data_IF_075325783493
#
_entry.id   IF_075325783493
#
_cell.length_a   1.000
_cell.length_b   1.000
_cell.length_c   1.000
_cell.angle_alpha   90.00
_cell.angle_beta   90.00
_cell.angle_gamma   90.00
#
_symmetry.space_group_name_H-M   'P 1'
#
loop_
_entity.id
_entity.type
_entity.pdbx_description
1 polymer ?
#
# COMPACT_ATOMS: atom_id res chain seq x y z
N UNK A 1 -1.50 -30.94 3.41
CA UNK A 1 -2.42 -29.51 3.68
C UNK A 1 -1.25 -28.53 3.46
N UNK A 2 -1.91 -27.27 2.50
CA UNK A 2 -0.96 -26.10 2.90
C UNK A 2 -0.55 -25.23 4.16
N UNK A 3 0.31 -24.99 3.97
CA UNK A 3 0.79 -24.48 5.85
C UNK A 3 -0.23 -22.83 6.00
N UNK A 4 -0.53 -22.11 7.01
CA UNK A 4 -1.13 -21.30 7.14
C UNK A 4 -0.37 -19.88 6.99
N UNK A 5 0.91 -19.17 6.88
CA UNK A 5 2.09 -18.58 6.21
C UNK A 5 1.06 -18.47 4.73
N UNK A 6 1.35 -19.77 3.67
CA UNK A 6 1.09 -19.57 2.44
C UNK A 6 -0.26 -19.29 2.07
N UNK A 7 -1.23 -19.87 3.03
CA UNK A 7 -2.75 -19.70 2.57
C UNK A 7 -3.05 -18.00 2.83
N UNK A 8 -2.45 -17.46 4.10
CA UNK A 8 -2.66 -16.18 4.16
C UNK A 8 -2.07 -15.40 2.99
N UNK A 9 -0.41 -15.59 2.64
CA UNK A 9 0.03 -15.16 1.45
C UNK A 9 -0.64 -15.17 0.28
N UNK A 10 -1.61 -16.00 0.49
CA UNK A 10 -1.91 -16.25 -0.99
C UNK A 10 -3.72 -15.23 -1.12
N UNK A 11 -4.17 -15.45 -0.12
CA UNK A 11 -4.68 -13.94 0.42
C UNK A 11 -4.36 -12.56 0.00
N UNK A 12 -3.47 -12.73 0.20
CA UNK A 12 -3.02 -11.18 0.28
C UNK A 12 -2.64 -11.07 -1.33
N UNK A 13 -2.02 -12.02 -2.02
CA UNK A 13 -2.25 -11.59 -3.17
C UNK A 13 -3.53 -11.58 -3.77
N UNK A 14 -4.52 -12.32 -3.67
CA UNK A 14 -6.12 -12.30 -4.24
C UNK A 14 -6.33 -10.51 -3.66
N UNK A 15 -6.04 -10.30 -2.75
CA UNK A 15 -6.18 -8.41 -2.39
C UNK A 15 -5.57 -7.73 -2.95
N UNK A 16 -4.53 -8.09 -3.27
CA UNK A 16 -3.53 -6.45 -4.09
C UNK A 16 -3.96 -6.86 -5.30
N UNK A 17 -4.48 -8.05 -6.21
CA UNK A 17 -4.46 -7.88 -7.57
C UNK A 17 -6.42 -7.42 -7.38
N UNK A 18 -7.08 -7.70 -6.57
CA UNK A 18 -8.26 -6.73 -7.22
C UNK A 18 -8.01 -5.27 -6.52
N UNK A 19 -6.79 -4.93 -5.84
CA UNK A 19 -7.09 -3.47 -5.67
C UNK A 19 -6.31 -2.77 -6.81
N UNK A 20 -5.46 -3.61 -7.86
CA UNK A 20 -5.21 -3.11 -9.11
C UNK A 20 -5.97 -3.27 -10.10
N UNK A 21 -6.92 -4.61 -10.22
CA UNK A 21 -8.34 -4.65 -11.12
C UNK A 21 -9.03 -3.55 -10.93
N UNK A 22 -9.48 -2.50 -9.63
CA UNK A 22 -10.54 -1.65 -9.63
C UNK A 22 -9.75 -0.52 -9.83
N UNK A 23 -8.52 -0.43 -10.13
CA UNK A 23 -7.82 1.22 -10.41
C UNK A 23 -7.55 1.04 -11.68
N UNK A 24 -7.53 0.02 -12.22
CA UNK A 24 -7.44 -0.53 -14.06
C UNK A 24 -9.05 -0.43 -14.32
N UNK A 25 -10.22 -0.17 -13.51
CA UNK A 25 -11.27 0.59 -13.98
C UNK A 25 -11.27 1.56 -15.11
N UNK A 26 -12.22 2.20 -16.32
CA UNK A 26 -11.80 3.08 -16.67
C UNK A 26 -13.13 3.95 -15.98
N UNK A 27 -14.02 3.70 -15.85
CA UNK A 27 -15.23 4.80 -15.11
C UNK A 27 -15.63 3.99 -13.84
N UNK A 28 -14.36 4.35 -12.95
CA UNK A 28 -14.79 4.24 -11.50
C UNK A 28 -14.12 5.34 -10.75
N UNK A 29 -15.24 6.04 -10.07
CA UNK A 29 -15.31 7.40 -9.68
C UNK A 29 -14.00 7.36 -7.99
N UNK A 30 -14.58 6.15 -7.35
CA UNK A 30 -13.56 5.79 -6.13
C UNK A 30 -12.50 4.74 -5.86
N UNK A 31 -12.19 4.78 -7.28
CA UNK A 31 -10.76 3.91 -7.70
C UNK A 31 -9.69 3.91 -6.87
N UNK A 32 -9.31 5.23 -6.29
CA UNK A 32 -7.69 5.57 -6.19
C UNK A 32 -8.17 5.46 -4.46
N UNK A 33 -9.56 5.86 -3.47
CA UNK A 33 -9.62 5.15 -2.35
C UNK A 33 -9.81 3.59 -2.12
N UNK A 34 -10.54 2.94 -2.93
CA UNK A 34 -10.92 1.61 -2.76
C UNK A 34 -9.40 0.83 -2.91
N UNK A 35 -8.68 1.66 -4.18
CA UNK A 35 -7.42 0.50 -3.87
C UNK A 35 -6.20 1.00 -2.75
N UNK A 36 -6.58 2.12 -2.19
CA UNK A 36 -5.56 2.42 -1.06
C UNK A 36 -6.07 1.33 -0.03
N UNK A 37 -7.53 1.50 0.67
CA UNK A 37 -7.95 0.33 1.30
C UNK A 37 -7.43 -1.17 0.98
N UNK A 38 -7.79 -1.52 -0.42
CA UNK A 38 -7.34 -3.12 -1.02
C UNK A 38 -6.07 -3.06 -0.52
N UNK A 39 -4.91 -2.57 -1.28
CA UNK A 39 -3.37 -2.16 -0.88
C UNK A 39 -3.46 -2.49 0.41
N UNK A 40 -3.28 -1.72 1.20
CA UNK A 40 -3.16 -1.46 3.27
C UNK A 40 -3.36 -2.99 3.44
N UNK A 41 -5.06 -3.59 3.34
CA UNK A 41 -4.95 -4.81 3.65
C UNK A 41 -4.15 -5.34 3.31
N UNK A 42 -3.78 -6.08 1.79
CA UNK A 42 -2.82 -6.46 1.49
C UNK A 42 -1.35 -6.66 1.69
N UNK A 43 -1.15 -5.28 2.22
CA UNK A 43 0.18 -5.56 2.86
C UNK A 43 0.02 -6.02 4.07
N UNK A 44 -1.00 -5.56 5.53
CA UNK A 44 -1.11 -5.91 6.87
C UNK A 44 -1.21 -7.93 6.32
N UNK A 45 -1.97 -8.54 5.04
CA UNK A 45 -1.74 -9.88 5.23
C UNK A 45 -0.40 -10.51 5.36
N UNK A 46 0.14 -9.71 4.06
CA UNK A 46 1.42 -9.96 3.45
C UNK A 46 2.32 -10.67 4.83
N UNK A 47 2.45 -9.09 5.99
CA UNK A 47 3.41 -8.87 7.15
C UNK A 47 3.06 -10.05 7.56
N UNK A 48 1.54 -10.31 8.09
CA UNK A 48 1.42 -11.03 8.70
C UNK A 48 1.51 -12.90 8.70
N UNK A 49 1.34 -12.79 7.12
CA UNK A 49 1.98 -14.16 6.44
C UNK A 49 3.28 -14.65 6.84
N UNK A 50 4.27 -13.43 6.72
CA UNK A 50 5.74 -13.60 6.84
C UNK A 50 5.75 -13.70 8.30
N UNK A 51 5.38 -13.42 9.30
CA UNK A 51 5.25 -13.40 10.59
C UNK A 51 5.12 -14.96 10.90
N UNK A 52 3.86 -15.54 10.83
CA UNK A 52 3.32 -17.08 10.53
C UNK A 52 4.33 -17.63 9.99
N UNK A 53 5.26 -17.34 8.88
CA UNK A 53 6.55 -18.33 8.52
C UNK A 53 7.74 -18.10 9.29
N UNK A 54 8.18 -16.84 9.62
CA UNK A 54 9.24 -16.97 11.05
C UNK A 54 9.04 -17.69 12.12
N UNK A 55 7.96 -17.84 12.83
CA UNK A 55 7.48 -18.20 13.78
C UNK A 55 6.73 -19.66 13.72
N UNK A 56 7.13 -20.57 12.90
CA UNK A 56 6.60 -22.19 12.36
C UNK A 56 5.20 -22.03 12.10
N UNK A 57 4.52 -21.15 11.58
CA UNK A 57 3.55 -21.28 11.52
C UNK A 57 1.89 -21.32 13.26
N UNK A 58 2.83 -20.54 13.91
CA UNK A 58 2.08 -20.61 14.83
C UNK A 58 1.47 -19.01 15.54
N UNK A 59 -0.06 -19.29 15.36
CA UNK A 59 -0.99 -18.42 15.40
C UNK A 59 -0.99 -17.27 16.18
N UNK A 60 -0.37 -17.55 17.38
CA UNK A 60 -0.24 -16.77 18.73
C UNK A 60 0.57 -15.65 18.25
N UNK A 61 1.96 -15.61 17.41
CA UNK A 61 2.41 -14.75 16.88
C UNK A 61 1.96 -13.39 16.28
N UNK A 62 1.25 -13.49 15.75
CA UNK A 62 -0.34 -12.67 14.56
C UNK A 62 -1.15 -12.13 15.60
N UNK A 63 -1.79 -12.84 16.69
CA UNK A 63 -2.01 -12.32 17.90
C UNK A 63 -1.89 -10.70 18.08
N UNK A 64 -2.93 -9.75 18.61
CA UNK A 64 -2.43 -8.58 19.31
C UNK A 64 -2.70 -8.73 21.40
N UNK A 65 -1.66 -8.33 21.84
CA UNK A 65 -1.47 -8.44 22.94
C UNK A 65 -1.74 -6.71 23.91
N UNK A 66 -2.36 -6.28 24.85
CA UNK A 66 -2.74 -5.40 25.52
C UNK A 66 -2.39 -5.35 27.47
N UNK A 67 -1.52 -4.06 27.50
CA UNK A 67 -1.57 -4.04 29.08
C UNK A 67 -2.65 -3.55 29.54
N UNK A 68 -3.65 -4.35 30.44
CA UNK A 68 -4.51 -3.55 30.79
C UNK A 68 -4.10 -2.63 32.21
N UNK A 69 -4.81 -1.64 32.57
CA UNK A 69 -4.66 -0.83 33.59
C UNK A 69 -5.55 -1.61 34.34
N UNK A 70 -4.71 -1.39 35.83
CA UNK A 70 -5.47 -2.58 37.24
C UNK A 70 -6.24 -1.56 38.07
N UNK A 71 -6.76 -1.73 38.68
CA UNK A 71 -7.78 -1.17 39.70
C UNK A 71 -7.31 -0.01 40.39
N UNK A 72 -5.78 -0.29 40.68
CA UNK A 72 -4.51 0.56 41.39
C UNK A 72 -4.21 1.72 40.54
N UNK A 73 -4.67 1.67 39.13
CA UNK A 73 -4.38 2.80 38.07
C UNK A 73 -2.36 2.06 37.18
N UNK A 74 -1.96 1.40 37.84
CA UNK A 74 -0.62 0.93 37.16
C UNK A 74 -1.01 -0.04 36.14
N UNK A 75 0.11 0.14 35.21
CA UNK A 75 0.04 -0.99 34.52
C UNK A 75 0.27 -2.01 34.70
N UNK A 76 -0.29 -3.40 34.01
CA UNK A 76 0.02 -4.51 34.67
C UNK A 76 1.11 -5.26 34.05
N UNK A 77 1.99 -6.13 34.57
CA UNK A 77 2.85 -6.41 33.93
C UNK A 77 2.75 -7.71 32.93
N UNK A 78 1.45 -8.40 32.94
CA UNK A 78 0.91 -9.52 32.59
C UNK A 78 0.02 -8.86 31.38
N UNK A 79 0.37 -9.64 30.10
CA UNK A 79 -0.24 -9.22 29.10
C UNK A 79 -1.23 -9.80 28.57
N UNK A 80 -2.51 -9.27 28.07
CA UNK A 80 -3.75 -9.69 27.77
C UNK A 80 -3.97 -9.84 26.09
N UNK A 81 -4.77 -10.94 25.86
CA UNK A 81 -5.22 -11.21 24.38
C UNK A 81 -6.37 -10.26 24.41
N UNK A 82 -6.23 -9.32 23.30
CA UNK A 82 -7.38 -8.38 22.99
C UNK A 82 -8.29 -9.28 22.33
N UNK A 83 -9.35 -9.09 22.59
CA UNK A 83 -11.07 -9.40 21.97
C UNK A 83 -11.26 -8.41 20.78
N UNK A 84 -12.21 -8.71 19.53
CA UNK A 84 -12.85 -8.08 18.90
C UNK A 84 -14.19 -8.15 19.52
N UNK A 85 -15.17 -7.09 18.88
CA UNK A 85 -16.57 -7.43 19.33
C UNK A 85 -17.10 -8.54 19.26
N UNK A 86 -17.01 -9.27 18.46
CA UNK A 86 -17.88 -10.73 18.32
C UNK A 86 -16.88 -12.00 19.62
N UNK A 87 -15.50 -11.28 20.03
CA UNK A 87 -15.30 -12.10 21.79
C UNK A 87 -14.03 -12.77 20.84
N UNK A 88 -13.80 -13.03 19.54
CA UNK A 88 -12.18 -13.48 18.76
C UNK A 88 -11.17 -12.79 19.43
N UNK A 89 -10.02 -13.39 19.16
CA UNK A 89 -8.99 -12.25 19.65
C UNK A 89 -8.49 -11.92 18.00
N UNK A 90 -8.20 -10.69 18.58
CA UNK A 90 -7.90 -9.27 17.77
C UNK A 90 -6.23 -10.17 17.17
N UNK A 91 -5.61 -9.43 15.96
CA UNK A 91 -4.82 -9.67 15.33
C UNK A 91 -3.85 -8.32 15.79
N UNK A 92 -2.17 -8.48 15.19
CA UNK A 92 -1.55 -7.08 14.92
C UNK A 92 -2.00 -6.52 13.57
N UNK A 93 -1.86 -5.36 13.61
CA UNK A 93 -1.74 -4.20 12.88
C UNK A 93 -0.78 -4.26 11.51
N UNK A 94 -0.91 -3.64 10.51
CA UNK A 94 0.30 -3.37 9.40
C UNK A 94 1.44 -3.03 10.34
N UNK A 95 1.59 -2.07 10.77
CA UNK A 95 2.94 -1.24 11.29
C UNK A 95 3.30 -2.20 12.44
N UNK A 96 2.65 -2.41 13.33
CA UNK A 96 3.42 -3.59 14.56
C UNK A 96 3.57 -4.80 14.27
N UNK A 97 2.88 -5.13 12.84
CA UNK A 97 3.29 -6.01 12.15
C UNK A 97 4.70 -6.32 11.36
N UNK A 98 4.92 -4.98 10.85
CA UNK A 98 6.33 -4.21 10.42
C UNK A 98 7.57 -4.77 11.37
N UNK A 99 7.03 -3.96 12.91
CA UNK A 99 8.07 -3.71 13.75
C UNK A 99 8.44 -5.39 14.16
N UNK A 100 7.31 -6.18 14.29
CA UNK A 100 7.44 -7.30 14.64
C UNK A 100 8.49 -8.05 13.86
N UNK A 101 8.47 -7.87 12.71
CA UNK A 101 9.40 -8.69 11.84
C UNK A 101 10.95 -8.11 11.99
N UNK A 102 11.11 -6.91 12.09
CA UNK A 102 12.43 -6.02 12.51
C UNK A 102 12.62 -6.59 13.47
N UNK A 103 12.37 -6.02 14.54
CA UNK A 103 12.77 -6.16 16.15
C UNK A 103 12.71 -7.72 16.57
N UNK A 104 11.79 -8.53 16.27
CA UNK A 104 11.89 -9.49 17.13
C UNK A 104 12.52 -10.67 16.05
N UNK A 105 12.53 -10.54 14.91
CA UNK A 105 12.75 -12.22 13.81
C UNK A 105 14.38 -11.35 13.26
N UNK A 106 14.49 -9.77 13.19
CA UNK A 106 15.92 -9.22 12.41
C UNK A 106 15.86 -9.48 11.35
N UNK A 107 14.63 -9.54 10.56
CA UNK A 107 14.61 -9.69 9.02
C UNK A 107 14.99 -8.02 8.03
N UNK A 108 15.50 -8.19 7.31
CA UNK A 108 16.52 -6.94 6.67
C UNK A 108 15.35 -5.72 5.82
N UNK A 109 14.37 -5.42 6.30
CA UNK A 109 13.48 -4.79 5.75
C UNK A 109 13.92 -3.26 5.92
N UNK A 110 13.94 -2.66 4.34
CA UNK A 110 14.37 -0.93 4.19
C UNK A 110 13.14 -0.15 4.72
N UNK A 111 14.11 0.77 5.25
CA UNK A 111 13.21 1.77 5.60
C UNK A 111 12.42 2.37 5.04
N UNK A 112 12.62 2.35 3.48
CA UNK A 112 11.97 2.96 2.29
C UNK A 112 10.48 2.16 2.06
N UNK A 113 10.46 1.24 2.15
CA UNK A 113 9.45 -0.26 2.36
C UNK A 113 8.34 0.91 3.20
N UNK A 114 8.84 1.14 5.00
CA UNK A 114 8.02 1.34 5.66
C UNK A 114 7.00 3.11 5.57
N UNK A 115 8.06 3.88 5.16
CA UNK A 115 8.38 5.26 4.65
C UNK A 115 6.76 5.54 3.40
N UNK A 116 6.73 4.38 2.38
CA UNK A 116 5.91 3.69 1.40
C UNK A 116 4.76 3.50 1.61
N UNK A 117 4.45 2.19 2.70
CA UNK A 117 3.66 1.99 3.68
C UNK A 117 2.44 3.06 4.43
N UNK A 118 3.51 4.11 5.38
CA UNK A 118 2.83 5.07 5.79
C UNK A 118 2.35 6.15 4.58
N UNK A 119 3.21 6.41 3.22
CA UNK A 119 2.09 7.15 2.35
C UNK A 119 1.14 6.60 2.26
N UNK A 120 1.01 4.99 1.99
CA UNK A 120 -0.37 4.72 1.39
C UNK A 120 -1.37 4.42 2.22
N UNK A 121 -1.09 4.17 3.58
CA UNK A 121 -2.27 3.93 5.08
C UNK A 121 -2.96 6.26 5.25
N UNK A 122 -1.70 6.97 4.81
CA UNK A 122 -2.37 8.57 4.68
C UNK A 122 -3.31 8.56 3.77
N UNK A 123 -2.97 7.76 2.57
CA UNK A 123 -3.64 8.10 1.57
C UNK A 123 -4.87 7.66 1.58
N UNK A 124 -4.86 6.20 2.30
CA UNK A 124 -6.47 5.48 2.47
C UNK A 124 -7.04 6.57 3.81
N UNK A 125 -6.51 6.85 4.41
CA UNK A 125 -7.34 8.07 5.72
C UNK A 125 -7.94 9.17 5.20
N UNK A 126 -7.12 10.11 4.52
CA UNK A 126 -7.64 10.95 3.56
C UNK A 126 -8.94 10.52 3.11
N UNK A 127 -8.42 9.33 2.40
CA UNK A 127 -9.23 9.31 1.01
C UNK A 127 -11.41 9.11 1.51
N UNK A 128 -11.61 9.40 2.69
CA UNK A 128 -12.92 8.80 3.19
C UNK A 128 -13.14 10.40 2.86
N UNK A 129 -12.39 11.39 2.97
CA UNK A 129 -12.96 12.93 2.81
C UNK A 129 -12.89 13.59 1.17
N UNK A 130 -11.83 12.91 0.41
CA UNK A 130 -11.66 13.31 -0.88
C UNK A 130 -12.75 13.37 -1.75
N UNK A 131 -13.15 14.47 -2.45
CA UNK A 131 -14.07 14.82 -3.58
C UNK A 131 -12.83 14.81 -4.60
N UNK A 132 -11.54 13.93 -4.62
CA UNK A 132 -10.96 13.77 -5.59
C UNK A 132 -10.94 14.82 -7.32
N UNK A 133 -10.23 15.85 -7.65
CA UNK A 133 -10.57 16.17 -8.94
C UNK A 133 -9.00 17.14 -9.19
N UNK A 134 -8.60 17.04 -7.93
CA UNK A 134 -7.21 17.36 -8.49
C UNK A 134 -6.01 16.08 -9.54
N UNK A 135 -5.40 16.67 -10.53
CA UNK A 135 -4.52 16.08 -11.25
C UNK A 135 -3.13 15.98 -10.62
N UNK A 136 -2.89 16.61 -10.03
CA UNK A 136 -1.26 16.89 -9.66
C UNK A 136 -1.50 15.42 -7.87
N UNK A 137 -2.65 15.18 -7.56
CA UNK A 137 -2.68 14.50 -6.30
C UNK A 137 -3.06 13.30 -7.03
N UNK A 138 -4.13 12.72 -8.02
CA UNK A 138 -3.92 11.23 -8.75
C UNK A 138 -2.64 11.07 -9.31
N UNK A 139 -1.87 12.06 -9.74
CA UNK A 139 -0.33 11.89 -9.82
C UNK A 139 0.55 11.29 -9.43
N UNK A 140 0.84 12.20 -7.85
CA UNK A 140 1.06 10.86 -6.67
C UNK A 140 1.09 10.12 -6.12
N UNK A 141 -0.03 9.56 -6.34
CA UNK A 141 -1.14 8.28 -5.32
C UNK A 141 -0.65 7.44 -6.67
N UNK A 142 -0.93 7.63 -8.02
CA UNK A 142 -0.35 6.47 -8.78
C UNK A 142 1.50 6.19 -8.57
N UNK A 143 2.12 7.12 -8.58
CA UNK A 143 3.58 6.85 -8.36
C UNK A 143 3.95 6.00 -7.29
N UNK A 144 3.02 6.56 -5.75
CA UNK A 144 3.25 6.01 -4.56
C UNK A 144 2.97 4.12 -5.02
N UNK A 145 1.35 4.07 -5.55
CA UNK A 145 0.88 3.10 -6.07
C UNK A 145 1.64 2.01 -6.46
N UNK A 146 2.06 2.51 -7.49
CA UNK A 146 3.26 1.22 -7.96
C UNK A 146 4.13 1.50 -7.54
N UNK A 147 5.28 1.88 -6.54
CA UNK A 147 6.41 1.79 -5.94
C UNK A 147 5.79 0.69 -4.93
N UNK A 148 4.82 0.71 -4.21
CA UNK A 148 4.19 -0.19 -3.63
C UNK A 148 4.06 -1.17 -3.90
N UNK A 149 3.04 -1.43 -4.89
CA UNK A 149 3.55 -3.10 -6.22
C UNK A 149 4.39 -3.60 -5.44
N UNK A 150 5.08 -2.57 -6.37
CA UNK A 150 7.14 -3.48 -7.15
C UNK A 150 7.53 -3.66 -5.79
N UNK A 151 7.59 -2.81 -4.21
CA UNK A 151 8.09 -3.59 -3.44
C UNK A 151 6.87 -4.98 -2.85
N UNK A 152 6.01 -4.80 -2.97
CA UNK A 152 5.21 -6.43 -2.83
C UNK A 152 5.38 -7.08 -3.23
N UNK A 153 5.26 -7.37 -4.67
CA UNK A 153 6.22 -8.24 -5.98
C UNK A 153 7.47 -8.89 -5.17
N UNK A 154 8.36 -7.84 -4.83
CA UNK A 154 9.77 -8.31 -4.67
C UNK A 154 9.58 -9.06 -3.25
N UNK A 155 9.16 -8.34 -2.71
CA UNK A 155 9.11 -9.11 -1.20
C UNK A 155 7.94 -10.47 -0.69
N UNK A 156 7.16 -10.62 -1.61
CA UNK A 156 6.40 -11.85 -1.93
C UNK A 156 7.15 -12.95 -2.97
N UNK A 157 8.00 -12.20 -3.67
CA UNK A 157 9.22 -13.29 -4.19
C UNK A 157 10.36 -14.05 -3.18
N UNK A 158 10.73 -12.86 -2.60
CA UNK A 158 12.00 -12.93 -1.40
C UNK A 158 11.25 -14.02 -0.44
N UNK A 159 10.27 -13.85 0.09
CA UNK A 159 9.48 -14.58 1.18
C UNK A 159 8.83 -16.01 1.13
N UNK A 160 8.25 -15.72 0.04
CA UNK A 160 7.57 -17.09 -0.38
C UNK A 160 8.12 -17.67 -1.73
N UNK A 161 8.91 -17.14 -2.68
CA UNK A 161 9.44 -17.57 -3.60
C UNK A 161 7.80 -18.14 -5.27
N UNK A 162 7.00 -16.78 -4.71
CA UNK A 162 5.72 -16.92 -5.73
C UNK A 162 6.01 -15.73 -6.69
N UNK A 163 6.28 -15.90 -7.63
CA UNK A 163 6.35 -14.81 -8.89
C UNK A 163 4.71 -15.04 -9.70
N UNK A 164 4.30 -13.33 -10.23
CA UNK A 164 3.42 -13.02 -10.57
C UNK A 164 3.52 -12.72 -12.01
N UNK A 165 5.02 -13.26 -12.73
CA UNK A 165 5.03 -12.89 -14.11
C UNK A 165 3.30 -13.53 -14.80
N UNK A 166 2.35 -14.21 -14.34
CA UNK A 166 1.29 -14.54 -14.60
C UNK A 166 -0.13 -13.44 -14.86
N UNK A 167 0.28 -12.53 -14.01
CA UNK A 167 -0.71 -11.61 -13.91
C UNK A 167 -0.16 -10.01 -14.22
N UNK A 168 -0.98 -9.09 -14.80
CA UNK A 168 -0.61 -8.05 -15.60
C UNK A 168 -0.72 -6.73 -14.63
N UNK A 169 0.32 -6.77 -13.78
CA UNK A 169 0.28 -6.37 -12.02
C UNK A 169 0.63 -5.07 -12.48
N UNK A 170 0.38 -3.43 -13.37
CA UNK A 170 0.85 -2.61 -13.01
C UNK A 170 -0.53 -1.81 -13.07
N UNK A 171 -0.47 -0.51 -12.72
CA UNK A 171 -2.04 0.45 -12.96
C UNK A 171 -1.60 1.13 -13.63
N UNK A 172 -2.81 1.18 -14.25
CA UNK A 172 -2.73 2.29 -15.95
C UNK A 172 -2.99 3.28 -15.71
N UNK A 173 -2.58 3.96 -16.33
CA UNK A 173 -2.46 5.40 -16.48
C UNK A 173 -4.14 6.30 -16.86
N UNK A 174 -5.06 5.15 -16.71
CA UNK A 174 -6.43 5.70 -17.10
C UNK A 174 -6.99 7.48 -16.94
N UNK A 175 -6.68 7.53 -15.78
CA UNK A 175 -6.82 9.15 -14.90
C UNK A 175 -6.68 10.02 -15.44
N UNK A 176 -5.49 9.89 -15.94
CA UNK A 176 -4.61 11.19 -16.22
C UNK A 176 -5.65 11.76 -17.73
N UNK A 177 -5.78 10.64 -18.69
CA UNK A 177 -6.14 10.52 -20.03
C UNK A 177 -7.28 11.95 -20.06
N UNK A 178 -8.19 11.46 -18.77
CA UNK A 178 -9.56 12.29 -18.70
C UNK A 178 -9.66 13.58 -18.57
N UNK A 179 -8.46 13.79 -17.91
CA UNK A 179 -8.55 15.04 -17.06
C UNK A 179 -7.86 16.23 -17.94
N UNK A 180 -7.09 15.71 -18.46
CA UNK A 180 -6.15 16.84 -19.81
C UNK A 180 -6.89 17.59 -20.68
N UNK A 181 -8.63 16.93 -20.93
CA UNK A 181 -9.61 18.67 -21.83
C UNK A 181 -10.43 18.93 -20.93
N UNK A 182 -10.22 18.71 -19.72
CA UNK A 182 -11.11 19.66 -18.48
C UNK A 182 -9.74 19.99 -17.33
N UNK A 183 -8.69 20.66 -17.65
CA UNK A 183 -7.63 21.48 -17.34
C UNK A 183 -8.24 23.07 -16.95
N UNK A 184 -9.19 23.33 -16.69
CA UNK A 184 -9.66 24.00 -16.02
C UNK A 184 -9.58 24.52 -14.53
N UNK A 185 -8.60 25.45 -13.60
CA UNK A 185 -8.32 25.36 -12.67
C UNK A 185 -9.33 24.30 -11.67
N UNK A 186 -9.03 23.86 -11.01
CA UNK A 186 -9.62 23.38 -10.40
C UNK A 186 -8.71 23.94 -8.91
N UNK A 187 -9.38 24.41 -8.13
CA UNK A 187 -8.98 25.18 -6.17
C UNK A 187 -8.57 23.70 -5.68
N UNK A 188 -7.33 23.44 -5.30
CA UNK A 188 -6.63 22.70 -4.60
C UNK A 188 -7.38 23.11 -3.19
N UNK A 189 -7.71 21.95 -2.84
CA UNK A 189 -8.04 22.23 -1.36
C UNK A 189 -7.17 21.79 -0.09
N UNK A 190 -7.24 23.02 1.03
CA UNK A 190 -5.96 22.84 2.06
C UNK A 190 -5.64 21.62 2.75
N UNK A 191 -6.57 20.33 2.71
CA UNK A 191 -6.01 19.01 2.88
C UNK A 191 -5.06 18.21 1.41
N UNK A 192 -5.40 18.51 0.48
CA UNK A 192 -4.82 17.96 -0.63
C UNK A 192 -3.68 18.79 -0.75
N UNK A 193 -3.06 19.99 -0.10
CA UNK A 193 -1.74 20.99 0.08
C UNK A 193 -0.94 20.18 0.66
N UNK A 194 -1.61 19.91 2.10
CA UNK A 194 -0.85 18.91 3.18
C UNK A 194 -0.29 17.98 2.77
N UNK A 195 -1.29 17.36 1.99
CA UNK A 195 -0.94 16.06 1.48
C UNK A 195 0.21 15.76 0.56
N UNK A 196 0.13 16.61 -0.35
CA UNK A 196 1.19 17.27 -1.84
C UNK A 196 2.64 17.42 -0.71
N UNK A 197 2.68 18.37 0.32
CA UNK A 197 3.50 18.78 0.93
C UNK A 197 4.22 17.95 1.85
N UNK A 198 3.38 16.98 2.41
CA UNK A 198 3.93 15.79 3.24
C UNK A 198 4.77 14.68 2.10
N UNK A 199 4.29 14.43 0.69
CA UNK A 199 4.41 13.13 0.24
C UNK A 199 6.09 13.94 -0.36
N UNK A 200 5.73 15.06 -1.01
CA UNK A 200 7.17 16.15 -1.45
C UNK A 200 8.40 15.91 -0.53
N UNK A 201 7.69 16.26 0.83
CA UNK A 201 9.15 15.71 1.70
C UNK A 201 9.36 14.52 2.19
N UNK A 202 8.94 13.53 2.16
CA UNK A 202 9.42 12.42 2.45
C UNK A 202 10.15 11.88 1.02
N UNK A 203 9.83 12.44 -0.31
CA UNK A 203 10.53 12.00 -1.68
C UNK A 203 12.08 12.72 -1.15
N UNK A 204 12.09 13.85 -1.29
CA UNK A 204 13.80 14.52 -0.80
C UNK A 204 14.60 13.47 -0.06
N UNK A 205 13.65 12.82 1.01
CA UNK A 205 14.78 12.01 1.59
C UNK A 205 15.59 10.85 0.97
N UNK A 206 15.26 10.49 -0.51
CA UNK A 206 15.56 9.23 -0.82
C UNK A 206 15.84 9.77 -2.65
N UNK A 207 16.05 10.92 -3.18
CA UNK A 207 16.30 11.52 -4.59
C UNK A 207 17.74 10.98 -4.84
N UNK A 208 19.25 10.78 -3.62
CA UNK A 208 19.91 10.59 -3.80
C UNK A 208 20.98 9.32 -3.88
N UNK A 209 20.00 7.93 -3.65
CA UNK A 209 20.66 7.05 -3.27
C UNK A 209 19.98 5.62 -4.26
N UNK A 210 20.79 5.63 -5.45
CA UNK A 210 20.90 4.47 -6.54
C UNK A 210 20.80 3.06 -6.10
N UNK A 211 21.49 2.64 -4.89
CA UNK A 211 21.74 1.61 -4.47
C UNK A 211 20.20 0.88 -3.81
N UNK A 212 19.78 1.21 -3.61
CA UNK A 212 18.11 0.76 -3.00
C UNK A 212 17.51 -0.11 -3.62
N UNK A 213 17.35 -1.44 -3.83
CA UNK A 213 16.32 -2.28 -4.72
C UNK A 213 15.09 -2.00 -3.88
N UNK A 214 14.63 -1.20 -2.98
CA UNK A 214 13.32 -0.52 -2.89
C UNK A 214 12.82 0.93 -3.15
N UNK A 215 11.62 0.97 -3.44
CA UNK A 215 11.23 2.43 -4.10
C UNK A 215 10.38 2.66 -3.46
N UNK A 216 10.69 4.59 -2.94
CA UNK A 216 9.48 5.22 -2.50
C UNK A 216 8.36 5.65 -3.49
N UNK A 217 8.85 6.01 -4.46
CA UNK A 217 7.68 6.39 -5.54
C UNK A 217 8.17 6.31 -6.89
N UNK A 218 7.96 5.72 -7.50
CA UNK A 218 8.20 5.97 -9.26
C UNK A 218 7.70 7.05 -10.43
N UNK A 219 8.49 7.55 -10.76
CA UNK A 219 8.28 9.29 -11.74
C UNK A 219 7.82 7.86 -12.72
N UNK A 220 6.54 8.78 -13.74
CA UNK A 220 6.10 8.14 -14.60
C UNK A 220 5.66 9.10 -15.70
N UNK A 221 6.65 9.34 -17.03
CA UNK A 221 6.17 10.66 -18.04
C UNK A 221 6.01 9.42 -19.28
N UNK A 222 4.74 10.25 -19.28
CA UNK A 222 3.47 9.65 -20.05
C UNK A 222 4.09 10.47 -21.62
N UNK A 223 4.57 10.25 -22.92
CA UNK A 223 4.22 10.92 -24.13
C UNK A 223 3.24 10.23 -24.95
N UNK A 224 2.42 10.71 -25.21
CA UNK A 224 1.30 10.91 -26.11
C UNK A 224 1.63 11.44 -27.89
N UNK A 225 1.73 10.55 -29.05
CA UNK A 225 1.73 11.13 -30.05
C UNK A 225 0.56 11.00 -30.42
N UNK A 226 0.18 12.29 -31.12
CA UNK A 226 -1.10 12.31 -32.00
C UNK A 226 -0.33 12.53 -33.05
N UNK A 227 -0.60 11.43 -33.93
CA UNK A 227 -0.73 10.99 -35.95
C UNK A 227 -1.90 11.86 -36.60
N UNK A 228 -1.02 13.07 -37.10
CA UNK A 228 -2.01 13.85 -37.87
C UNK A 228 -1.85 12.60 -39.69
N UNK A 229 -2.79 11.89 -39.63
CA UNK A 229 -3.14 11.34 -41.03
C UNK A 229 -3.31 12.59 -41.89
N UNK A 230 -2.23 13.25 -42.45
CA UNK A 230 -2.86 14.44 -43.38
C UNK A 230 -2.83 13.26 -44.44
N UNK A 231 -4.76 13.26 -44.88
CA UNK A 231 -5.33 12.76 -46.14
C UNK A 231 -4.47 13.29 -46.73
N UNK A 232 -3.89 13.06 -47.75
CA UNK A 232 -2.87 13.74 -49.51
C UNK A 232 -4.43 13.41 -49.90
N UNK A 233 -5.29 14.66 -50.05
CA UNK A 233 -6.49 13.77 -51.38
C UNK A 233 -5.89 14.24 -52.92
N UNK A 234 -5.63 13.47 -53.66
CA UNK A 234 -4.78 13.24 -54.82
C UNK A 234 -5.11 15.00 -55.71
#
# INVERSE_FOLDING_TARGET
MKSRSKTLAEKSMSSMLSAIEIYNKPDFKYREETFAVLATNSWELLLKARILQLSNNKITSILSYEKHRNKDGQISKKEYRVKNRSGNYNTVGLFKAYDIIINEYGDNLQGIVRENLEALVEIRDNSVHFINKDFALSKKIHEIGTASIKNYIRLVFLWFGIDFSQYDIFLMPIGFVRNFSSAKAITITGEEEKMLEYINSSEKKYDDDETNEFNFTLNIDIRFRGFNSQVQLS
#
